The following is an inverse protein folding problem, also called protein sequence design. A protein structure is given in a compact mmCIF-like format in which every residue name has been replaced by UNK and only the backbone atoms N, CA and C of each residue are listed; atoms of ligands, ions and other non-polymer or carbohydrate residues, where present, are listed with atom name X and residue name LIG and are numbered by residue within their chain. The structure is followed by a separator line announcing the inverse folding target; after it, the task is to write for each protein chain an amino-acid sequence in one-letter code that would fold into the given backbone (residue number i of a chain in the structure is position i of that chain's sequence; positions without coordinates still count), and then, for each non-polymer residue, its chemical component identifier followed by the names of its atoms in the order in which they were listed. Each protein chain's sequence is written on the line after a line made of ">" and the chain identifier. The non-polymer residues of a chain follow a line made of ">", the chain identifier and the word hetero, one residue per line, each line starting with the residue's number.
data_IF_825089863325
#
_entry.id   IF_825089863325
#
_cell.length_a   1.000
_cell.length_b   1.000
_cell.length_c   1.000
_cell.angle_alpha   90.00
_cell.angle_beta   90.00
_cell.angle_gamma   90.00
#
_symmetry.space_group_name_H-M   'P 1'
#
loop_
_entity.id
_entity.type
_entity.pdbx_description
1 polymer ?
#
# COMPACT_ATOMS: atom_id res chain seq x y z
N UNK A 1 27.18 8.23 -9.19
CA UNK A 1 26.12 7.50 -8.30
C UNK A 1 25.34 7.97 -6.98
N UNK A 2 23.88 8.06 -7.01
CA UNK A 2 23.30 8.55 -6.07
C UNK A 2 23.42 8.31 -4.72
N UNK A 3 22.38 8.57 -3.41
CA UNK A 3 22.36 7.64 -2.24
C UNK A 3 21.37 6.70 -2.37
N UNK A 4 21.26 5.37 -2.11
CA UNK A 4 20.47 4.39 -2.08
C UNK A 4 19.40 4.36 -1.34
N UNK A 5 19.75 5.44 -0.71
CA UNK A 5 18.52 5.38 0.43
C UNK A 5 17.66 7.27 0.62
N UNK A 6 16.59 7.35 0.40
CA UNK A 6 16.12 8.06 0.86
C UNK A 6 14.64 7.77 2.04
N UNK A 7 15.14 8.63 2.75
CA UNK A 7 14.69 8.67 3.74
C UNK A 7 13.63 9.87 4.22
N UNK A 8 12.18 9.89 3.80
CA UNK A 8 11.29 10.96 3.98
C UNK A 8 11.20 11.41 5.44
N UNK A 9 11.11 12.47 5.44
CA UNK A 9 11.37 13.62 6.33
C UNK A 9 9.50 12.99 7.25
N UNK A 10 9.90 12.96 8.77
CA UNK A 10 8.65 12.69 9.64
C UNK A 10 8.09 13.86 9.51
N UNK A 11 8.45 15.02 9.43
CA UNK A 11 7.21 16.00 9.64
C UNK A 11 6.96 16.74 8.46
N UNK A 12 7.06 16.59 7.22
CA UNK A 12 6.72 17.09 5.75
C UNK A 12 5.16 17.71 6.01
N UNK A 13 4.92 19.11 7.06
CA UNK A 13 3.55 19.07 7.55
C UNK A 13 3.00 18.69 6.18
N UNK A 14 2.22 18.44 5.67
CA UNK A 14 1.06 18.32 4.09
C UNK A 14 1.40 17.40 3.45
N UNK A 15 1.64 16.45 3.83
CA UNK A 15 2.02 15.15 3.18
C UNK A 15 1.80 13.73 2.99
N UNK A 16 1.50 13.44 4.51
CA UNK A 16 1.24 12.25 5.03
C UNK A 16 0.18 11.96 5.86
N UNK A 17 -0.53 13.18 6.56
CA UNK A 17 -1.48 13.61 7.15
C UNK A 17 -2.72 13.62 6.42
N UNK A 18 -2.99 14.63 5.78
CA UNK A 18 -3.72 14.48 4.63
C UNK A 18 -4.15 14.40 3.84
N UNK A 19 -5.20 13.20 4.03
CA UNK A 19 -5.37 12.56 2.39
C UNK A 19 -4.61 12.27 0.99
N UNK A 20 -3.57 11.19 1.71
CA UNK A 20 -2.90 10.81 0.01
C UNK A 20 -4.06 10.68 -0.54
N UNK A 21 -3.76 11.04 -1.32
CA UNK A 21 -5.56 11.62 -1.99
C UNK A 21 -5.25 10.61 -3.46
N UNK A 22 -4.57 9.68 -3.86
CA UNK A 22 -3.99 8.62 -4.43
C UNK A 22 -3.29 7.91 -3.85
N UNK A 23 -4.12 6.50 -4.44
CA UNK A 23 -2.92 5.36 -4.79
C UNK A 23 -1.78 5.32 -5.45
N UNK A 24 -0.60 5.03 -4.77
CA UNK A 24 0.90 5.29 -5.82
C UNK A 24 1.29 3.85 -5.95
N UNK A 25 2.46 3.70 -6.48
CA UNK A 25 3.63 2.70 -6.88
C UNK A 25 4.61 3.83 -7.28
N UNK A 26 5.85 3.30 -6.98
CA UNK A 26 7.04 3.70 -7.57
C UNK A 26 8.22 2.48 -8.06
N UNK A 27 9.10 2.61 -8.20
CA UNK A 27 10.06 1.61 -8.75
C UNK A 27 11.01 0.86 -7.55
N UNK A 28 11.04 1.58 -6.54
CA UNK A 28 11.87 1.28 -5.74
C UNK A 28 11.16 0.30 -4.35
N UNK A 29 12.03 -0.72 -3.80
CA UNK A 29 11.52 -0.69 -2.31
C UNK A 29 11.23 -0.09 -1.61
N UNK A 30 10.19 -0.28 -0.42
CA UNK A 30 9.70 1.25 0.65
C UNK A 30 9.47 0.37 1.91
N UNK A 31 9.91 0.82 2.55
CA UNK A 31 10.20 0.07 4.47
C UNK A 31 9.10 0.94 4.76
N UNK A 32 8.47 1.28 5.48
CA UNK A 32 8.03 1.81 6.51
C UNK A 32 8.10 1.12 7.92
N UNK A 33 8.21 2.05 8.46
CA UNK A 33 8.39 2.18 10.03
C UNK A 33 6.90 3.44 10.84
N UNK A 34 5.93 2.64 11.51
CA UNK A 34 4.77 3.26 11.94
C UNK A 34 4.89 3.15 13.56
N UNK A 35 5.48 4.52 14.27
CA UNK A 35 5.76 4.74 15.54
C UNK A 35 4.50 5.10 16.84
N UNK A 36 3.51 5.62 15.66
CA UNK A 36 1.96 5.76 16.42
C UNK A 36 1.07 6.24 15.90
N UNK A 37 -0.36 5.78 16.15
CA UNK A 37 -1.69 6.13 15.74
C UNK A 37 -1.61 4.82 14.91
N UNK A 38 -2.57 5.26 14.00
CA UNK A 38 -3.45 3.79 13.62
C UNK A 38 -4.17 4.33 12.36
N UNK A 39 -4.47 3.58 11.73
CA UNK A 39 -5.05 3.66 9.96
C UNK A 39 -5.16 2.48 9.22
N UNK A 40 -5.82 2.12 8.15
CA UNK A 40 -5.42 1.57 6.81
C UNK A 40 -4.51 1.76 6.27
N UNK A 41 -3.76 0.44 5.60
CA UNK A 41 -2.97 0.61 5.04
C UNK A 41 -3.70 -0.74 3.48
N UNK A 42 -3.58 0.55 2.44
CA UNK A 42 -4.04 -0.33 1.43
C UNK A 42 -2.75 -0.81 0.09
N UNK A 43 -3.00 -2.27 -0.08
CA UNK A 43 -1.92 -2.50 -0.87
C UNK A 43 -2.56 -3.36 -1.90
N UNK A 44 -2.29 -3.06 -3.40
CA UNK A 44 -2.94 -3.68 -4.15
C UNK A 44 -4.78 -4.25 -4.39
N UNK A 45 -5.30 -5.07 -3.66
CA UNK A 45 -6.78 -5.46 -3.35
C UNK A 45 -6.74 -5.51 -2.26
N UNK A 46 -6.09 -5.49 -0.97
CA UNK A 46 -5.89 -5.79 0.49
C UNK A 46 -6.37 -4.52 1.21
N UNK A 47 -6.53 -4.30 1.79
CA UNK A 47 -7.20 -4.03 2.73
C UNK A 47 -7.05 -3.83 4.15
N UNK A 48 -5.69 -3.45 4.80
CA UNK A 48 -5.05 -4.01 6.01
C UNK A 48 -5.00 -2.97 7.22
N UNK A 49 -5.99 -3.41 8.54
CA UNK A 49 -5.99 -2.69 9.05
C UNK A 49 -4.49 -2.45 9.66
N UNK A 50 -3.92 -1.27 10.49
CA UNK A 50 -2.23 -1.06 11.15
C UNK A 50 -2.66 -0.54 12.65
N UNK A 51 -1.77 -0.33 13.31
CA UNK A 51 -2.06 0.15 14.49
C UNK A 51 -0.34 0.41 14.78
N UNK A 52 0.12 1.25 15.55
CA UNK A 52 1.21 1.45 15.90
C UNK A 52 1.29 0.75 17.34
N UNK A 53 2.82 -0.11 16.78
CA UNK A 53 4.66 -0.13 16.52
C UNK A 53 4.08 -0.97 15.51
N UNK A 54 4.57 -0.73 14.10
CA UNK A 54 4.12 -1.41 12.55
C UNK A 54 5.39 -1.47 11.77
N UNK A 55 5.45 -2.34 10.81
CA UNK A 55 6.21 -1.97 9.61
C UNK A 55 5.47 -2.06 8.97
N UNK A 56 6.07 -1.93 7.49
CA UNK A 56 5.32 -2.21 6.13
C UNK A 56 6.86 -2.32 5.31
N UNK A 57 6.20 -3.12 4.58
CA UNK A 57 7.66 -3.87 3.35
C UNK A 57 6.68 -3.76 2.14
N UNK A 58 7.03 -2.72 1.21
CA UNK A 58 6.69 -2.78 -0.03
C UNK A 58 7.42 -2.87 -0.93
N UNK A 59 7.59 -3.58 -2.07
CA UNK A 59 8.10 -4.37 -3.14
C UNK A 59 7.37 -3.49 -4.59
N UNK A 60 8.57 -3.37 -5.30
CA UNK A 60 8.74 -2.36 -6.48
C UNK A 60 7.07 -2.98 -7.06
N UNK A 61 6.38 -1.33 -7.84
CA UNK A 61 5.22 -1.50 -8.30
C UNK A 61 4.03 -2.07 -7.84
N UNK A 62 4.05 -2.39 -6.62
CA UNK A 62 3.32 -2.86 -5.64
C UNK A 62 1.79 -1.05 -5.49
N UNK A 63 1.14 -1.01 -5.83
CA UNK A 63 -0.10 -0.01 -5.57
C UNK A 63 0.24 -0.05 -4.76
N UNK A 64 -0.21 1.14 -3.47
CA UNK A 64 -0.21 1.11 -1.87
C UNK A 64 -0.53 2.50 -1.59
N UNK A 65 -1.23 2.65 -0.41
CA UNK A 65 -1.39 3.70 0.03
C UNK A 65 -1.72 4.01 1.67
N UNK A 66 -0.95 4.66 2.25
CA UNK A 66 -1.19 4.56 3.99
C UNK A 66 -2.03 5.58 4.36
N UNK A 67 -3.44 5.33 5.06
CA UNK A 67 -4.44 6.09 5.36
C UNK A 67 -4.23 6.15 7.12
N UNK A 68 -4.13 7.32 7.71
CA UNK A 68 -4.56 7.62 8.90
C UNK A 68 -5.49 7.69 9.62
N UNK A 69 -6.03 6.93 10.97
CA UNK A 69 -7.19 8.08 11.70
C UNK A 69 -7.11 8.86 11.81
N UNK A 70 -8.12 9.86 11.41
CA UNK A 70 -8.12 11.32 11.98
C UNK A 70 -7.81 11.43 13.70
N UNK A 71 -8.89 10.39 14.41
CA UNK A 71 -8.59 10.16 15.77
C UNK A 71 -7.32 10.04 16.40
N UNK A 72 -7.11 9.31 15.56
CA UNK A 72 -5.17 8.61 16.03
C UNK A 72 -4.25 8.92 15.21
N UNK A 73 -3.35 9.84 14.51
CA UNK A 73 -3.06 10.11 13.64
C UNK A 73 -1.51 9.22 13.66
N UNK A 74 -1.08 8.48 11.81
CA UNK A 74 -0.35 7.75 12.09
C UNK A 74 0.57 8.48 11.97
N UNK A 75 1.91 8.17 12.76
CA UNK A 75 3.50 8.96 12.67
C UNK A 75 4.53 7.40 12.03
N UNK A 76 4.68 8.04 10.44
CA UNK A 76 5.68 6.79 10.03
C UNK A 76 7.04 7.98 9.46
N UNK A 77 7.68 6.83 9.26
CA UNK A 77 9.18 6.69 8.76
C UNK A 77 9.00 5.87 7.41
N UNK A 78 9.21 6.44 6.34
CA UNK A 78 9.24 6.29 5.09
C UNK A 78 10.94 5.67 4.69
N UNK A 79 11.40 4.69 4.08
CA UNK A 79 12.55 4.61 3.43
C UNK A 79 11.91 3.96 1.99
N UNK A 80 12.55 4.56 0.65
CA UNK A 80 13.20 4.31 -0.09
C UNK A 80 13.94 3.85 -0.64
N UNK A 81 14.33 2.58 -0.56
CA UNK A 81 15.06 2.17 -1.40
C UNK A 81 15.67 1.66 -2.18
N UNK A 82 16.75 1.95 -3.16
CA UNK A 82 17.56 1.81 -4.82
C UNK A 82 17.84 -0.15 -4.50
N UNK A 83 17.35 -0.22 -5.93
CA UNK A 83 17.36 -1.92 -6.17
C UNK A 83 18.95 -1.89 -6.45
N UNK A 84 19.84 -1.02 -6.77
CA UNK A 84 21.28 -1.33 -7.20
C UNK A 84 22.04 -1.53 -6.01
N UNK A 85 21.71 -1.81 -4.32
CA UNK A 85 21.93 -1.77 -2.86
C UNK A 85 21.76 -3.87 -2.93
N UNK A 86 21.31 -4.04 -3.96
CA UNK A 86 20.90 -5.93 -4.33
C UNK A 86 21.96 -6.45 -5.32
N UNK A 87 23.25 -6.73 -4.68
CA UNK A 87 23.67 -7.09 -5.87
C UNK A 87 23.63 -8.18 -6.67
N UNK A 88 23.70 -8.46 -8.10
CA UNK A 88 23.65 -9.52 -8.78
C UNK A 88 24.14 -10.68 -8.36
N UNK A 89 24.97 -11.18 -7.14
CA UNK A 89 24.75 -12.14 -6.47
C UNK A 89 23.43 -12.61 -5.40
N UNK A 90 22.50 -11.71 -5.56
CA UNK A 90 21.92 -11.64 -4.15
C UNK A 90 20.70 -12.86 -5.19
N UNK A 91 20.30 -13.67 -4.32
CA UNK A 91 18.56 -14.56 -5.03
C UNK A 91 17.85 -13.68 -5.76
N UNK A 92 17.86 -13.74 -6.95
CA UNK A 92 15.97 -13.19 -7.81
C UNK A 92 14.97 -13.10 -6.94
N UNK A 93 15.13 -14.20 -6.37
CA UNK A 93 13.63 -14.61 -5.49
C UNK A 93 13.83 -13.27 -3.94
N UNK A 94 14.76 -12.35 -4.09
CA UNK A 94 14.66 -11.16 -3.09
C UNK A 94 13.52 -9.98 -3.86
N UNK A 95 14.31 -9.89 -5.07
CA UNK A 95 13.70 -8.72 -6.00
C UNK A 95 12.14 -8.94 -6.56
N UNK A 96 11.84 -10.40 -7.05
CA UNK A 96 10.73 -10.71 -7.52
C UNK A 96 9.60 -10.61 -6.45
N UNK A 97 8.74 -9.87 -6.90
CA UNK A 97 7.75 -9.57 -6.43
C UNK A 97 6.96 -10.42 -5.28
N UNK A 98 7.41 -10.73 -4.56
CA UNK A 98 6.47 -11.80 -3.04
C UNK A 98 5.78 -11.15 -2.60
N UNK A 99 4.37 -11.66 -2.19
CA UNK A 99 3.21 -11.25 -2.09
C UNK A 99 3.21 -11.67 -0.48
N UNK A 100 3.93 -11.10 0.50
CA UNK A 100 3.91 -11.52 1.62
C UNK A 100 3.17 -10.51 2.47
N UNK A 101 2.57 -10.69 3.52
CA UNK A 101 2.22 -9.40 4.44
C UNK A 101 2.53 -8.24 4.19
N UNK A 102 2.54 -7.33 3.67
CA UNK A 102 2.69 -6.30 3.04
C UNK A 102 2.88 -5.28 4.78
N UNK A 103 2.13 -5.35 5.82
CA UNK A 103 2.24 -4.96 7.04
C UNK A 103 2.12 -6.07 8.21
N UNK A 104 3.64 -5.53 9.03
CA UNK A 104 4.00 -6.72 10.15
C UNK A 104 4.01 -6.11 11.37
N UNK A 105 3.10 -6.67 12.28
CA UNK A 105 3.52 -5.94 13.58
C UNK A 105 3.89 -6.96 15.26
N UNK A 106 3.92 -6.79 16.08
CA UNK A 106 4.40 -7.56 17.13
C UNK A 106 4.11 -8.53 17.58
N UNK A 107 2.96 -9.20 17.13
CA UNK A 107 1.70 -10.43 17.24
C UNK A 107 2.68 -11.74 16.82
N UNK A 108 3.56 -11.51 15.96
CA UNK A 108 4.37 -12.74 15.50
C UNK A 108 6.03 -12.67 15.69
N UNK A 109 6.76 -13.49 15.90
CA UNK A 109 8.29 -13.89 16.62
C UNK A 109 8.78 -12.74 15.05
N UNK A 110 8.33 -12.89 13.57
CA UNK A 110 9.06 -12.76 12.82
C UNK A 110 8.44 -11.29 12.76
N UNK A 111 7.59 -11.02 12.48
CA UNK A 111 7.04 -9.60 12.99
C UNK A 111 8.07 -8.91 13.84
N UNK A 112 8.05 -9.51 14.91
CA UNK A 112 8.53 -8.36 15.56
C UNK A 112 9.80 -7.83 15.24
N UNK A 113 10.71 -9.40 14.56
CA UNK A 113 12.55 -9.11 14.25
C UNK A 113 12.11 -7.91 12.93
N UNK A 114 11.12 -8.40 11.64
CA UNK A 114 11.50 -7.54 11.18
C UNK A 114 11.41 -5.67 11.49
N UNK A 115 10.24 -5.45 12.69
CA UNK A 115 9.80 -4.41 12.50
C UNK A 115 11.02 -3.91 13.72
N UNK A 116 11.62 -4.13 14.41
CA UNK A 116 13.68 -4.22 14.97
C UNK A 116 14.09 -3.83 13.76
N UNK A 117 14.35 -4.46 12.86
CA UNK A 117 15.48 -4.13 12.05
C UNK A 117 14.57 -2.98 11.13
N UNK A 118 13.43 -3.16 10.63
CA UNK A 118 13.22 -1.69 9.98
C UNK A 118 13.66 -0.19 10.78
N UNK A 119 13.11 -0.39 12.06
CA UNK A 119 13.67 0.82 13.38
C UNK A 119 15.19 0.63 12.84
N UNK A 120 15.88 -0.07 13.31
CA UNK A 120 17.63 -0.22 12.92
C UNK A 120 17.87 0.63 11.48
N UNK A 121 16.94 0.22 10.65
CA UNK A 121 17.47 0.92 9.19
C UNK A 121 17.18 2.70 9.36
N UNK A 122 16.40 2.96 10.00
CA UNK A 122 15.34 4.61 10.34
C UNK A 122 17.35 5.09 11.13
N UNK A 123 16.70 4.35 12.14
CA UNK A 123 17.80 4.82 13.37
C UNK A 123 19.33 5.06 12.80
N UNK A 124 20.20 3.86 11.87
CA UNK A 124 21.30 4.49 10.81
C UNK A 124 21.49 5.56 9.92
N UNK A 125 20.50 5.70 9.36
CA UNK A 125 20.18 6.88 8.59
C UNK A 125 20.02 7.83 8.90
N UNK A 126 19.22 8.12 10.71
CA UNK A 126 19.15 9.43 11.12
C UNK A 126 20.62 9.65 11.38
N UNK A 127 21.70 8.72 11.89
CA UNK A 127 22.30 8.89 12.47
C UNK A 127 23.70 9.14 11.88
N UNK A 128 23.71 9.24 10.66
CA UNK A 128 24.76 9.26 9.35
C UNK A 128 26.08 9.10 9.92
N UNK A 129 26.44 8.65 11.04
CA UNK A 129 27.70 7.70 11.72
C UNK A 129 28.55 7.40 10.37
N UNK A 130 30.02 7.17 10.11
CA UNK A 130 31.04 6.52 9.45
C UNK A 130 30.36 4.85 9.34
N UNK A 131 29.98 4.08 8.01
CA UNK A 131 29.70 2.72 8.02
C UNK A 131 27.82 2.62 8.57
N UNK A 132 27.41 3.99 9.15
CA UNK A 132 25.89 3.78 8.58
C UNK A 132 25.25 3.17 7.33
N UNK A 133 25.53 3.45 6.12
CA UNK A 133 25.34 3.26 5.34
C UNK A 133 24.83 1.32 4.66
N UNK A 134 26.23 0.97 5.25
CA UNK A 134 26.42 -0.23 4.88
C UNK A 134 26.01 -0.79 5.96
N UNK A 135 25.58 -0.37 7.19
CA UNK A 135 25.47 -0.97 8.39
C UNK A 135 23.34 -1.04 7.79
N UNK A 136 23.01 -0.33 7.61
CA UNK A 136 21.40 0.24 6.46
C UNK A 136 21.07 -1.18 5.38
N UNK A 137 22.17 -0.91 4.58
CA UNK A 137 22.38 -2.10 3.07
C UNK A 137 22.12 -3.60 3.85
N UNK A 138 23.26 -4.28 4.74
CA UNK A 138 23.03 -5.52 5.44
C UNK A 138 21.54 -5.53 5.97
N UNK A 139 20.94 -4.80 6.53
CA UNK A 139 19.89 -4.80 7.61
C UNK A 139 18.67 -4.94 6.55
N UNK A 140 18.55 -3.84 5.60
CA UNK A 140 17.39 -4.57 4.17
C UNK A 140 17.68 -5.82 3.98
N UNK A 141 18.75 -6.24 3.41
CA UNK A 141 18.97 -7.58 3.19
C UNK A 141 18.66 -8.32 3.75
N UNK A 142 18.79 -8.12 5.60
CA UNK A 142 17.95 -9.06 6.62
C UNK A 142 16.70 -9.10 6.54
N UNK A 143 16.05 -8.13 6.68
CA UNK A 143 14.97 -7.65 6.00
C UNK A 143 13.90 -8.36 5.24
N UNK A 144 14.33 -8.74 4.10
CA UNK A 144 13.96 -8.94 2.71
C UNK A 144 13.82 -10.57 2.51
N UNK A 145 15.01 -10.92 3.21
CA UNK A 145 15.24 -12.80 3.51
C UNK A 145 14.02 -13.09 4.51
N UNK A 146 13.90 -12.05 5.63
CA UNK A 146 13.02 -12.78 6.82
C UNK A 146 11.71 -12.61 5.99
N UNK A 147 11.35 -11.78 5.62
CA UNK A 147 10.19 -10.98 4.46
C UNK A 147 9.71 -12.38 3.70
N UNK A 148 10.77 -12.54 2.80
CA UNK A 148 10.46 -13.38 1.34
C UNK A 148 10.36 -14.92 2.76
N UNK A 149 10.36 -15.55 3.53
CA UNK A 149 10.09 -16.82 4.34
C UNK A 149 8.17 -16.63 4.81
N UNK A 150 7.99 -15.38 4.79
CA UNK A 150 6.56 -15.18 5.07
C UNK A 150 5.45 -15.51 3.82
N UNK A 151 6.33 -15.07 2.86
CA UNK A 151 5.81 -15.02 1.39
C UNK A 151 5.14 -16.40 0.87
N UNK A 152 3.81 -16.47 0.50
CA UNK A 152 3.31 -17.32 -0.54
C UNK A 152 3.87 -16.93 -2.07
N UNK A 153 4.51 -17.81 -2.44
CA UNK A 153 5.50 -17.59 -3.92
C UNK A 153 4.47 -17.41 -4.96
N UNK A 154 4.27 -16.41 -5.00
CA UNK A 154 3.33 -15.58 -6.28
C UNK A 154 4.32 -14.44 -6.58
N UNK A 155 5.12 -15.10 -8.16
CA UNK A 155 6.13 -13.89 -8.72
C UNK A 155 4.82 -13.32 -9.62
N UNK A 156 4.90 -11.88 -9.89
CA UNK A 156 4.53 -10.93 -10.65
C UNK A 156 5.73 -10.54 -11.50
N UNK A 157 6.01 -11.06 -12.75
CA UNK A 157 7.11 -9.89 -13.31
C UNK A 157 7.12 -8.21 -13.96
N UNK A 158 8.09 -7.53 -13.20
CA UNK A 158 7.99 -6.22 -12.65
C UNK A 158 7.46 -5.31 -14.11
N UNK A 159 8.09 -5.99 -15.54
CA UNK A 159 7.81 -5.53 -16.73
C UNK A 159 6.20 -5.87 -17.17
N UNK A 160 5.72 -6.53 -16.59
CA UNK A 160 4.23 -6.75 -17.02
C UNK A 160 3.22 -5.84 -15.96
N UNK A 161 4.11 -5.27 -15.14
CA UNK A 161 3.25 -4.01 -14.60
C UNK A 161 3.08 -2.59 -15.60
N UNK A 162 4.64 -2.70 -16.02
CA UNK A 162 5.10 -1.56 -16.53
C UNK A 162 4.47 -1.50 -18.33
N UNK A 163 3.70 -2.37 -18.47
CA UNK A 163 3.08 -1.97 -19.39
C UNK A 163 1.82 -1.70 -19.57
N UNK A 164 0.66 -1.63 -18.11
CA UNK A 164 -0.68 -1.25 -17.84
C UNK A 164 -0.22 -0.08 -16.74
N UNK A 165 0.68 0.39 -16.65
CA UNK A 165 1.47 1.31 -15.54
C UNK A 165 0.41 2.65 -15.77
N UNK A 166 0.60 3.14 -17.23
CA UNK A 166 -0.12 4.72 -17.59
C UNK A 166 -2.15 4.57 -17.13
N UNK A 167 -2.60 3.12 -17.54
CA UNK A 167 -3.95 2.85 -16.85
C UNK A 167 -4.01 3.15 -15.45
N UNK A 168 -2.99 2.13 -14.74
CA UNK A 168 -3.07 2.32 -13.39
C UNK A 168 -2.86 3.26 -12.56
N UNK A 169 -1.94 4.30 -13.62
CA UNK A 169 -1.77 5.40 -12.43
C UNK A 169 -3.17 6.45 -12.96
N UNK A 170 -3.19 6.29 -14.21
CA UNK A 170 -4.59 7.84 -14.42
C UNK A 170 -5.63 7.09 -13.54
N UNK A 171 -6.18 5.62 -13.59
CA UNK A 171 -7.31 4.81 -12.25
C UNK A 171 -7.13 5.86 -10.64
N UNK A 172 -5.92 5.38 -10.63
CA UNK A 172 -5.40 6.47 -8.98
C UNK A 172 -5.81 7.78 -8.73
N UNK A 173 -5.82 8.08 -9.95
CA UNK A 173 -5.47 9.88 -9.65
C UNK A 173 -6.68 10.10 -10.31
N UNK A 174 -7.82 9.24 -10.51
CA UNK A 174 -9.14 9.65 -11.95
C UNK A 174 -10.19 8.93 -11.20
N UNK A 175 -10.25 8.19 -10.48
CA UNK A 175 -11.06 6.61 -9.75
C UNK A 175 -12.45 7.60 -9.46
N UNK A 176 -12.50 8.54 -9.33
CA UNK A 176 -13.76 9.12 -8.75
C UNK A 176 -14.71 9.60 -9.99
N UNK A 177 -13.52 9.99 -11.30
CA UNK A 177 -14.39 10.07 -12.35
C UNK A 177 -14.76 8.71 -13.52
N UNK A 178 -15.72 9.19 -13.94
CA UNK A 178 -15.71 8.53 -15.21
C UNK A 178 -14.60 7.81 -15.86
N UNK A 179 -14.12 6.50 -15.54
CA UNK A 179 -13.02 5.79 -15.84
C UNK A 179 -12.93 4.81 -17.11
N UNK A 180 -13.47 5.30 -19.10
CA UNK A 180 -13.94 4.48 -19.76
C UNK A 180 -12.32 3.51 -20.06
N UNK A 181 -12.39 2.39 -20.29
CA UNK A 181 -11.82 1.44 -20.82
C UNK A 181 -10.84 1.74 -22.03
N UNK A 182 -11.83 2.57 -22.89
CA UNK A 182 -10.98 2.65 -23.77
C UNK A 182 -10.16 4.13 -23.76
N UNK A 183 -10.49 4.99 -22.61
CA UNK A 183 -9.23 5.83 -22.56
C UNK A 183 -8.15 5.34 -21.59
N UNK A 184 -8.44 4.31 -20.82
CA UNK A 184 -6.98 3.32 -20.41
C UNK A 184 -6.25 2.97 -21.81
N UNK A 185 -6.77 2.11 -22.60
CA UNK A 185 -6.45 1.54 -23.73
C UNK A 185 -5.49 2.78 -24.33
N UNK A 186 -6.37 3.88 -24.39
CA UNK A 186 -5.34 4.73 -25.65
C UNK A 186 -3.81 5.04 -24.51
N UNK A 187 -3.93 5.24 -23.50
CA UNK A 187 -3.24 5.92 -22.19
C UNK A 187 -2.05 4.38 -22.46
N UNK A 188 -2.55 3.07 -22.42
CA UNK A 188 -1.42 2.70 -23.18
C UNK A 188 -1.05 2.24 -24.15
N UNK A 189 -1.22 3.11 -25.00
CA UNK A 189 -1.02 2.40 -26.79
C UNK A 189 -1.52 1.42 -27.42
N UNK A 190 -2.78 0.74 -26.86
CA UNK A 190 -3.10 -0.57 -26.66
C UNK A 190 -4.66 -0.91 -27.23
N UNK A 191 -4.98 -1.68 -27.58
CA UNK A 191 -6.39 -1.77 -28.07
C UNK A 191 -6.76 -2.24 -27.14
N UNK A 192 -8.71 -2.02 -26.53
CA UNK A 192 -8.82 -2.57 -25.26
C UNK A 192 -9.05 -4.30 -25.23
N UNK A 193 -8.97 -5.21 -25.87
CA UNK A 193 -8.26 -6.07 -25.83
C UNK A 193 -7.21 -6.30 -25.49
N UNK A 194 -6.38 -6.07 -25.98
CA UNK A 194 -4.80 -6.16 -25.61
C UNK A 194 -4.79 -5.40 -24.16
N UNK A 195 -5.16 -4.32 -23.76
CA UNK A 195 -5.09 -3.85 -22.35
C UNK A 195 -6.02 -4.59 -21.41
N UNK A 196 -7.13 -5.43 -21.33
CA UNK A 196 -7.60 -6.63 -20.57
C UNK A 196 -6.80 -7.42 -20.89
N UNK A 197 -6.41 -8.15 -21.63
CA UNK A 197 -5.34 -9.59 -21.57
C UNK A 197 -3.89 -9.25 -20.40
N UNK A 198 -3.08 -7.80 -20.98
CA UNK A 198 -2.12 -7.64 -20.40
C UNK A 198 -2.49 -6.83 -18.52
N UNK A 199 -3.61 -6.06 -18.52
CA UNK A 199 -4.37 -6.65 -17.33
C UNK A 199 -3.86 -7.65 -16.48
N UNK A 200 -4.98 -8.65 -16.91
CA UNK A 200 -5.16 -9.54 -16.42
C UNK A 200 -3.96 -10.38 -16.15
N UNK A 201 -3.24 -10.09 -16.95
CA UNK A 201 -1.65 -10.92 -16.84
C UNK A 201 -0.50 -9.84 -15.66
N UNK A 202 -1.05 -8.80 -15.61
CA UNK A 202 -0.18 -7.85 -14.85
C UNK A 202 -0.62 -7.81 -13.08
N UNK A 203 -2.18 -7.75 -12.79
CA UNK A 203 -3.28 -7.62 -11.97
C UNK A 203 -3.99 -8.78 -11.65
N UNK A 204 -3.95 -9.62 -12.36
CA UNK A 204 -4.92 -11.17 -12.20
C UNK A 204 -6.22 -10.54 -12.16
N UNK A 205 -6.84 -9.14 -12.73
CA UNK A 205 -8.27 -8.66 -12.46
C UNK A 205 -8.20 -7.70 -14.07
N UNK A 206 -9.67 -7.90 -14.03
CA UNK A 206 -10.10 -6.97 -15.38
C UNK A 206 -10.10 -5.44 -14.89
N UNK A 207 -9.63 -4.71 -16.01
CA UNK A 207 -9.51 -2.86 -15.75
C UNK A 207 -11.11 -2.56 -14.94
N UNK A 208 -11.96 -3.02 -14.92
CA UNK A 208 -13.19 -2.50 -14.68
C UNK A 208 -13.47 -3.11 -12.93
N UNK A 209 -12.67 -4.07 -12.52
CA UNK A 209 -12.70 -5.07 -11.42
C UNK A 209 -11.58 -3.98 -10.50
N UNK A 210 -10.44 -3.66 -11.22
CA UNK A 210 -9.07 -2.65 -10.36
C UNK A 210 -9.93 -1.43 -10.66
N UNK A 211 -10.72 -0.70 -11.10
CA UNK A 211 -11.19 0.47 -10.26
C UNK A 211 -12.23 0.17 -9.41
N UNK A 212 -13.38 -0.88 -9.88
CA UNK A 212 -13.84 -0.85 -8.24
C UNK A 212 -12.88 -1.40 -6.68
N UNK A 213 -11.87 -1.80 -7.10
CA UNK A 213 -11.11 -2.26 -5.98
C UNK A 213 -10.46 -0.91 -5.35
N UNK A 214 -10.45 0.54 -6.03
CA UNK A 214 -9.49 1.57 -6.06
C UNK A 214 -10.64 2.50 -4.99
N UNK A 215 -11.62 2.47 -6.15
CA UNK A 215 -13.14 3.30 -5.38
C UNK A 215 -13.19 2.53 -3.80
N UNK A 216 -13.62 1.30 -3.86
CA UNK A 216 -13.95 0.46 -2.84
C UNK A 216 -13.17 0.84 -1.50
N UNK A 217 -11.15 0.89 -1.76
CA UNK A 217 -10.25 1.10 -1.07
C UNK A 217 -10.63 2.51 -0.43
N UNK A 218 -10.49 3.70 -1.32
CA UNK A 218 -10.93 4.93 -0.88
C UNK A 218 -12.40 5.34 -0.26
N UNK A 219 -13.52 4.16 -0.50
CA UNK A 219 -14.90 4.63 0.74
C UNK A 219 -13.92 3.67 2.14
N UNK A 220 -13.21 2.51 1.70
CA UNK A 220 -13.21 1.76 3.28
C UNK A 220 -12.48 3.21 4.07
N UNK A 221 -11.58 3.90 3.68
CA UNK A 221 -10.46 5.05 4.32
C UNK A 221 -11.55 6.32 4.90
N UNK A 222 -12.39 6.61 3.94
CA UNK A 222 -13.51 7.81 4.26
C UNK A 222 -14.51 7.05 5.22
N UNK A 223 -14.73 5.76 5.23
CA UNK A 223 -15.89 5.59 6.31
C UNK A 223 -15.20 5.21 7.77
N UNK A 224 -13.81 5.30 8.05
CA UNK A 224 -13.11 5.24 8.63
C UNK A 224 -12.80 6.59 10.06
N UNK A 225 -12.47 7.75 8.78
CA UNK A 225 -12.14 8.96 9.01
C UNK A 225 -13.22 10.15 9.31
N UNK A 226 -14.43 10.14 8.61
CA UNK A 226 -15.60 11.44 8.27
C UNK A 226 -16.89 10.63 8.65
N UNK A 227 -17.55 11.41 9.45
CA UNK A 227 -18.93 11.46 9.69
C UNK A 227 -19.57 12.14 8.57
N UNK A 228 -19.21 11.35 7.04
CA UNK A 228 -20.00 11.42 6.07
C UNK A 228 -21.38 10.58 5.92
N UNK A 229 -22.47 10.45 5.64
CA UNK A 229 -23.13 9.77 5.08
C UNK A 229 -22.85 8.55 4.08
N UNK A 230 -23.02 6.98 4.39
CA UNK A 230 -22.98 6.27 3.14
C UNK A 230 -23.14 6.24 1.77
N UNK A 231 -24.13 7.11 1.64
CA UNK A 231 -24.42 7.94 0.53
C UNK A 231 -23.39 9.28 -0.34
N UNK A 232 -22.65 9.90 0.37
CA UNK A 232 -22.23 10.68 0.31
C UNK A 232 -21.19 10.07 -0.06
N UNK A 233 -20.30 8.73 0.52
CA UNK A 233 -18.90 8.62 0.30
C UNK A 233 -19.25 7.60 -0.95
N UNK A 234 -20.24 6.98 -1.21
CA UNK A 234 -20.90 6.35 -2.61
C UNK A 234 -20.65 7.45 -3.66
N UNK A 235 -20.91 8.18 -3.79
CA UNK A 235 -20.61 9.64 -5.01
C UNK A 235 -20.06 10.30 -4.81
N UNK A 236 -18.39 10.32 -3.97
CA UNK A 236 -17.28 10.94 -3.52
C UNK A 236 -16.14 9.57 -4.64
N UNK A 237 -16.77 8.56 -4.47
CA UNK A 237 -16.47 7.54 -4.88
C UNK A 237 -16.03 6.89 -6.25
N UNK A 238 -17.34 7.85 -6.62
CA UNK A 238 -17.49 7.60 -8.13
C UNK A 238 -18.51 6.39 -8.70
N UNK A 239 -19.33 6.40 -7.54
CA UNK A 239 -20.83 5.45 -8.01
C UNK A 239 -21.80 6.17 -8.27
N UNK A 240 -22.79 5.94 -8.98
CA UNK A 240 -23.73 6.66 -9.36
C UNK A 240 -25.22 6.19 -8.97
N UNK A 241 -25.67 4.71 -8.30
CA UNK A 241 -25.99 4.58 -7.34
C UNK A 241 -25.49 3.29 -6.09
N UNK A 242 -26.18 3.83 -5.20
CA UNK A 242 -25.75 2.78 -3.84
C UNK A 242 -26.18 1.59 -4.13
N UNK A 243 -26.70 1.18 -4.54
CA UNK A 243 -26.90 -0.42 -5.24
C UNK A 243 -25.60 -1.37 -5.37
N UNK A 244 -25.45 -0.59 -6.27
CA UNK A 244 -23.79 -0.73 -6.58
C UNK A 244 -22.81 -1.01 -6.21
N UNK A 245 -22.70 0.31 -5.48
CA UNK A 245 -21.63 0.96 -4.37
C UNK A 245 -21.87 -0.57 -3.32
N UNK A 246 -23.40 -0.97 -2.66
CA UNK A 246 -23.13 -2.05 -1.55
C UNK A 246 -22.68 -3.58 -2.12
N UNK A 247 -23.01 -3.50 -3.49
CA UNK A 247 -22.88 -4.75 -4.06
C UNK A 247 -21.16 -5.00 -4.42
N UNK A 248 -20.74 -3.97 -4.75
CA UNK A 248 -18.96 -3.79 -5.14
C UNK A 248 -18.06 -4.09 -3.73
N UNK A 249 -18.57 -3.22 -2.54
CA UNK A 249 -17.90 -3.10 -1.25
C UNK A 249 -18.33 -4.28 -0.74
N UNK A 250 -19.40 -4.84 -0.47
CA UNK A 250 -19.57 -6.35 0.46
C UNK A 250 -19.04 -7.56 -0.53
N UNK A 251 -18.78 -7.67 -1.87
CA UNK A 251 -17.72 -8.42 -2.67
C UNK A 251 -16.54 -8.33 -2.81
N UNK A 252 -16.50 -6.96 -2.14
CA UNK A 252 -14.34 -7.04 -2.03
C UNK A 252 -14.16 -6.77 -0.63
N UNK A 253 -14.76 -6.65 0.31
CA UNK A 253 -14.19 -6.26 1.74
C UNK A 253 -15.23 -7.86 2.76
N UNK A 254 -16.15 -8.28 2.26
CA UNK A 254 -16.66 -9.47 2.41
C UNK A 254 -18.18 -8.94 3.73
N UNK A 255 -18.14 -7.59 4.04
CA UNK A 255 -19.11 -6.85 4.98
C UNK A 255 -19.54 -5.96 3.90
N UNK A 256 -21.19 -5.06 4.44
CA UNK A 256 -21.09 -3.49 4.17
C UNK A 256 -21.16 -2.81 4.86
N UNK A 257 -20.95 -1.45 4.28
CA UNK A 257 -20.49 -0.06 4.70
C UNK A 257 -20.05 -0.06 5.97
N UNK A 258 -21.70 -0.43 6.22
CA UNK A 258 -22.21 0.19 7.71
C UNK A 258 -21.83 -0.52 8.47
N UNK A 259 -21.33 -1.90 8.54
CA UNK A 259 -20.92 -3.01 9.26
C UNK A 259 -19.57 -2.68 9.36
N UNK A 260 -19.17 -2.41 8.49
CA UNK A 260 -17.34 -2.00 8.56
C UNK A 260 -17.42 -0.50 9.59
N UNK A 261 -18.05 0.90 9.19
CA UNK A 261 -18.12 1.53 10.46
C UNK A 261 -18.76 1.32 11.62
N UNK A 262 -19.76 0.39 11.65
CA UNK A 262 -19.74 0.30 13.05
C UNK A 262 -18.62 -0.88 13.73
N UNK A 263 -18.38 -1.50 12.94
CA UNK A 263 -17.00 -2.42 13.71
C UNK A 263 -15.70 -1.30 13.73
N UNK A 264 -15.53 -0.82 12.94
CA UNK A 264 -14.55 0.05 13.32
C UNK A 264 -14.46 1.38 14.60
N UNK A 265 -15.88 1.64 14.63
CA UNK A 265 -16.20 2.55 15.98
C UNK A 265 -16.01 1.58 16.96
N UNK A 266 -16.33 0.50 17.52
CA UNK A 266 -16.98 -0.01 18.51
C UNK A 266 -14.99 -0.69 18.77
N UNK A 267 -13.99 -0.91 17.82
CA UNK A 267 -12.57 -1.34 18.33
C UNK A 267 -12.33 0.10 18.84
N UNK A 268 -12.59 1.74 18.45
CA UNK A 268 -12.06 2.87 18.88
C UNK A 268 -12.61 2.97 20.57
N UNK A 269 -13.61 2.46 20.85
CA UNK A 269 -14.17 2.84 22.41
C UNK A 269 -14.22 1.44 23.30
N UNK A 270 -13.53 0.51 22.67
CA UNK A 270 -13.17 -0.61 23.63
C UNK A 270 -11.36 -0.16 24.74
N UNK A 271 -11.52 0.53 26.08
CA UNK A 271 -10.50 0.24 26.01
C UNK A 271 -9.25 -0.98 26.51
N UNK A 272 -8.16 -0.31 26.52
CA UNK A 272 -7.30 -1.96 26.47
C UNK A 272 -7.06 -2.64 27.61
N UNK A 273 -6.69 -3.81 27.29
CA UNK A 273 -6.85 -4.47 28.33
C UNK A 273 -5.36 -3.94 29.33
N UNK A 274 -6.69 -3.73 30.75
CA UNK A 274 -5.42 -3.62 31.88
C UNK A 274 -3.88 -4.60 31.79
#
# INVERSE_FOLDING_TARGET
>A
KGDPFFLWPQNSPGKMDTHARYLHYHNELELGWCTEGSGIFFVEDKVIPFQAPCASVIYQGQIHIAQSNPDKPAKWYFINVDECILSAKDDESLTAGHIGAPILDDSTAEGRDILTLVQMVVDELQAKRPGSRQCAEWLVRSILYKHARLSDHRQVAPWRLAEVSPAVTYVSNHYAEPCPIETLAQLCNMSVSTLRRKFYSALECAPSDYIHRVRIGAATVMLSAENKSILEICHQVGYMSLSSFNRQFRKLTGESPREMRNRMRKKQTSPLPE
#
